data_IF_880100747250
#
_entry.id   IF_880100747250
#
_cell.length_a   1.000
_cell.length_b   1.000
_cell.length_c   1.000
_cell.angle_alpha   90.00
_cell.angle_beta   90.00
_cell.angle_gamma   90.00
#
_symmetry.space_group_name_H-M   'P 1'
#
loop_
_entity.id
_entity.type
_entity.pdbx_description
1 polymer ?
#
# COMPACT_ATOMS: atom_id res chain seq x y z
N UNK A 1 -1.45 13.92 6.13
CA UNK A 1 -1.86 12.84 6.76
C UNK A 1 -2.37 11.70 7.56
N UNK A 2 -3.02 10.57 7.44
CA UNK A 2 -3.61 10.28 8.59
C UNK A 2 -2.41 8.73 8.63
N UNK A 3 -2.17 8.50 9.94
CA UNK A 3 -1.71 7.67 10.48
C UNK A 3 -2.54 6.96 11.61
N UNK A 4 -2.54 5.55 11.57
CA UNK A 4 -3.48 4.14 12.27
C UNK A 4 -3.32 3.46 12.36
N UNK A 5 -4.66 2.28 12.59
CA UNK A 5 -4.53 1.27 12.73
C UNK A 5 -5.90 0.58 11.83
N UNK A 6 -5.71 -1.05 11.30
CA UNK A 6 -6.83 -1.45 10.55
C UNK A 6 -7.24 -2.65 12.01
N UNK A 7 -8.67 -2.68 12.05
CA UNK A 7 -9.23 -3.42 13.14
C UNK A 7 -8.77 -4.64 12.81
N UNK A 8 -8.79 -5.11 14.73
CA UNK A 8 -8.63 -6.82 14.86
C UNK A 8 -7.26 -7.11 14.03
N UNK A 9 -7.50 -8.38 13.62
CA UNK A 9 -6.49 -8.94 12.77
C UNK A 9 -6.34 -8.62 11.33
N UNK A 10 -7.03 -7.49 10.63
CA UNK A 10 -6.74 -7.44 9.24
C UNK A 10 -5.64 -6.76 9.08
N UNK A 11 -5.24 -7.15 7.65
CA UNK A 11 -3.71 -6.30 7.55
C UNK A 11 -4.19 -4.64 6.99
N UNK A 12 -2.82 -4.04 6.89
CA UNK A 12 -1.73 -4.09 7.20
C UNK A 12 -1.67 -4.62 8.68
N UNK A 13 -2.42 -4.14 9.80
CA UNK A 13 -2.01 -3.78 11.15
C UNK A 13 -1.73 -2.47 11.21
N UNK A 14 -0.73 -1.82 10.81
CA UNK A 14 -0.33 -0.61 10.95
C UNK A 14 0.15 0.64 9.45
N UNK A 15 -1.18 1.69 9.63
CA UNK A 15 -0.76 2.62 8.52
C UNK A 15 -0.57 3.51 8.61
N UNK A 16 0.03 3.88 7.27
CA UNK A 16 0.63 5.61 6.70
C UNK A 16 0.40 6.12 5.47
N UNK A 17 -0.54 7.15 5.49
CA UNK A 17 -1.57 7.27 4.53
C UNK A 17 -0.84 8.35 3.72
N UNK A 18 0.34 8.33 2.53
CA UNK A 18 1.01 9.44 1.99
C UNK A 18 -0.18 10.55 1.64
N UNK A 19 0.01 11.78 1.48
CA UNK A 19 -0.14 12.93 0.93
C UNK A 19 -0.35 12.57 -0.77
N UNK A 20 -1.10 13.27 -0.98
CA UNK A 20 -1.11 12.95 -2.79
C UNK A 20 0.36 13.39 -3.70
N UNK A 21 0.35 14.42 -3.41
CA UNK A 21 1.77 15.17 -3.79
C UNK A 21 2.79 14.36 -3.34
N UNK A 22 3.15 13.85 -2.24
CA UNK A 22 4.08 12.69 -2.08
C UNK A 22 3.80 11.77 -2.63
N UNK A 23 3.17 10.87 -3.57
CA UNK A 23 2.88 9.48 -4.02
C UNK A 23 3.96 9.65 -5.07
N UNK A 24 4.04 10.15 -6.03
CA UNK A 24 5.01 10.55 -7.63
C UNK A 24 6.54 10.38 -7.01
N UNK A 25 6.65 10.88 -6.20
CA UNK A 25 8.17 10.53 -5.50
C UNK A 25 8.38 9.57 -4.72
N UNK A 26 7.43 9.65 -3.52
CA UNK A 26 7.72 7.94 -3.21
C UNK A 26 7.58 7.26 -3.93
N UNK A 27 7.00 6.49 -4.73
CA UNK A 27 6.88 5.23 -6.11
C UNK A 27 8.39 5.34 -6.82
N UNK A 28 9.21 6.91 -7.26
CA UNK A 28 10.12 6.78 -8.00
C UNK A 28 11.24 6.49 -6.97
N UNK A 29 11.55 6.85 -5.61
CA UNK A 29 12.30 6.34 -4.46
C UNK A 29 12.29 5.12 -4.17
N UNK A 30 11.19 4.33 -4.26
CA UNK A 30 11.35 2.93 -4.59
C UNK A 30 11.31 2.07 -5.38
N UNK A 31 11.07 2.62 -6.70
CA UNK A 31 11.62 2.47 -8.29
C UNK A 31 10.34 0.98 -8.72
N UNK A 32 9.05 1.18 -7.37
CA UNK A 32 7.74 0.39 -8.24
C UNK A 32 7.86 0.38 -9.40
N UNK A 33 7.96 1.26 -10.31
CA UNK A 33 7.58 0.70 -11.78
C UNK A 33 8.84 -0.20 -12.78
N UNK A 34 9.69 -0.09 -11.73
CA UNK A 34 10.60 -1.11 -12.62
C UNK A 34 10.88 -3.04 -12.07
N UNK A 35 10.23 -2.93 -10.48
CA UNK A 35 10.20 -3.78 -9.95
C UNK A 35 8.51 -4.76 -9.49
N UNK A 36 7.57 -3.79 -9.60
CA UNK A 36 6.20 -4.29 -9.39
C UNK A 36 5.46 -3.35 -10.47
N UNK A 37 5.60 -3.47 -12.07
CA UNK A 37 4.73 -2.63 -12.83
C UNK A 37 3.42 -3.09 -12.86
N UNK A 38 2.99 -1.60 -13.21
CA UNK A 38 1.40 -1.70 -12.85
C UNK A 38 0.60 -1.64 -11.11
N UNK A 39 1.67 -1.78 -10.45
CA UNK A 39 1.21 -1.05 -9.16
C UNK A 39 1.81 0.51 -8.82
N UNK A 40 0.68 1.03 -7.75
CA UNK A 40 0.94 2.48 -7.77
C UNK A 40 1.03 2.53 -6.12
N UNK A 41 2.07 2.88 -5.32
CA UNK A 41 2.62 2.68 -3.87
C UNK A 41 1.34 3.97 -3.09
N UNK A 42 0.64 4.26 -1.92
CA UNK A 42 -0.09 5.03 -1.31
C UNK A 42 0.11 5.31 -0.01
N UNK A 43 0.80 4.29 0.12
CA UNK A 43 0.65 4.13 2.26
C UNK A 43 1.92 3.16 2.46
N UNK A 44 2.50 3.23 3.20
CA UNK A 44 3.33 2.29 4.03
C UNK A 44 2.61 1.98 5.41
N UNK A 45 3.51 0.38 5.65
CA UNK A 45 3.06 -0.56 7.09
C UNK A 45 4.00 -0.10 8.40
N UNK A 46 5.16 1.16 8.02
CA UNK A 46 5.68 1.38 9.26
C UNK A 46 6.77 0.14 9.24
N UNK A 47 6.88 -0.81 8.86
CA UNK A 47 7.66 -2.09 8.71
C UNK A 47 8.54 -2.63 7.32
N UNK A 48 8.37 -2.32 6.29
CA UNK A 48 9.05 -2.87 5.66
C UNK A 48 8.19 -2.88 4.15
N UNK A 49 6.58 -2.95 4.35
CA UNK A 49 5.53 -3.53 3.10
C UNK A 49 5.32 -1.91 3.04
N UNK A 50 4.72 -1.74 1.53
CA UNK A 50 3.87 -0.14 0.82
C UNK A 50 2.54 -1.11 0.91
N UNK A 51 1.66 -0.11 0.60
CA UNK A 51 0.27 -0.33 0.22
C UNK A 51 0.13 -0.20 -1.50
N UNK A 52 -0.80 -0.52 -2.52
CA UNK A 52 -0.39 -0.24 -3.47
C UNK A 52 -1.68 -0.70 -4.35
N UNK A 53 -2.04 0.11 -5.28
CA UNK A 53 -2.95 -0.11 -6.14
C UNK A 53 -2.78 -0.95 -7.25
N UNK A 54 -3.66 -1.73 -7.95
CA UNK A 54 -3.29 -1.97 -9.10
C UNK A 54 -4.21 -1.20 -10.15
N UNK A 55 -4.02 -1.46 -11.66
CA UNK A 55 -4.67 -1.06 -12.75
C UNK A 55 -6.64 -1.15 -12.24
N UNK A 56 -7.12 -1.88 -11.36
CA UNK A 56 -8.07 -2.11 -11.28
C UNK A 56 -8.96 -1.42 -10.11
N UNK A 57 -7.86 -0.87 -8.94
CA UNK A 57 -8.00 -0.11 -7.79
C UNK A 57 -8.27 -0.86 -6.82
N UNK A 58 -8.20 -2.55 -6.89
CA UNK A 58 -7.46 -2.88 -5.91
C UNK A 58 -6.53 -2.66 -5.09
N UNK A 59 -6.38 -3.19 -3.81
CA UNK A 59 -5.21 -2.92 -2.78
C UNK A 59 -4.49 -3.91 -2.45
N UNK A 60 -3.36 -3.87 -2.52
CA UNK A 60 -1.79 -5.15 -2.33
C UNK A 60 -1.22 -4.50 -1.32
N UNK A 61 -0.74 -5.19 -0.40
CA UNK A 61 0.57 -5.31 -0.01
C UNK A 61 1.99 -5.76 -0.82
N UNK A 62 2.81 -5.41 -0.85
CA UNK A 62 4.77 -5.38 -1.51
C UNK A 62 5.52 -5.07 -0.40
N UNK A 63 6.37 -6.08 -0.27
CA UNK A 63 7.44 -5.87 0.43
C UNK A 63 8.48 -5.13 -0.45
N UNK A 64 9.13 -3.96 0.35
CA UNK A 64 10.22 -3.34 -0.21
C UNK A 64 11.39 -4.12 -0.85
N UNK A 65 11.90 -5.39 0.03
CA UNK A 65 12.71 -5.99 -0.28
C UNK A 65 12.33 -7.10 -1.08
N UNK A 66 12.74 -7.31 -2.08
CA UNK A 66 11.92 -8.56 -2.91
C UNK A 66 10.92 -8.26 -3.70
N UNK A 67 10.51 -7.02 -3.96
CA UNK A 67 9.30 -6.32 -4.41
C UNK A 67 9.15 -6.92 -6.00
N UNK A 68 8.29 -7.65 -6.36
CA UNK A 68 7.83 -8.11 -7.28
C UNK A 68 5.98 -8.36 -7.56
N UNK A 69 5.66 -8.87 -8.70
CA UNK A 69 4.29 -8.84 -8.63
C UNK A 69 4.00 -9.78 -8.34
N UNK A 70 4.39 -11.34 -8.32
CA UNK A 70 4.30 -12.41 -7.36
C UNK A 70 4.26 -12.26 -5.89
N UNK A 71 5.04 -11.15 -5.25
CA UNK A 71 5.34 -11.16 -3.87
C UNK A 71 3.84 -10.48 -3.30
N UNK A 72 2.93 -9.65 -4.59
CA UNK A 72 1.64 -8.97 -3.84
C UNK A 72 0.25 -10.06 -3.21
N UNK A 73 0.18 -9.31 -2.18
CA UNK A 73 -0.72 -9.84 -0.91
C UNK A 73 -1.92 -8.62 -1.19
N UNK A 74 -3.12 -9.21 -1.89
CA UNK A 74 -4.52 -8.53 -2.27
C UNK A 74 -5.15 -8.70 -0.48
N UNK A 75 -5.06 -7.17 -0.44
CA UNK A 75 -5.84 -7.10 1.16
C UNK A 75 -7.34 -6.58 0.80
N UNK A 76 -7.47 -5.80 -0.23
CA UNK A 76 -9.08 -5.34 -0.46
C UNK A 76 -9.58 -5.00 -1.93
N UNK A 77 -10.81 -5.67 -2.73
CA UNK A 77 -10.63 -5.22 -3.24
C UNK A 77 -10.78 -3.69 -4.01
N UNK A 78 -10.95 -2.73 -3.26
CA UNK A 78 -10.82 -1.53 -3.86
C UNK A 78 -10.55 -0.55 -2.11
N UNK A 79 -10.40 0.94 -2.47
CA UNK A 79 -9.89 1.54 -0.97
C UNK A 79 -11.17 1.90 -0.48
N UNK A 80 -12.24 1.93 -0.97
CA UNK A 80 -13.01 2.43 0.25
C UNK A 80 -13.22 1.41 1.11
N UNK A 81 -13.53 -0.14 0.70
CA UNK A 81 -13.92 -1.00 1.84
C UNK A 81 -12.21 -1.73 2.55
N UNK A 82 -11.29 -1.49 2.29
CA UNK A 82 -10.23 -0.92 3.03
C UNK A 82 -10.12 0.36 3.65
N UNK A 83 -10.68 1.65 3.43
CA UNK A 83 -10.42 2.28 4.26
C UNK A 83 -11.83 2.04 5.64
N UNK A 84 -12.83 1.30 5.30
CA UNK A 84 -14.15 1.46 6.16
C UNK A 84 -13.17 0.44 7.73
N UNK A 85 -11.96 -0.18 7.24
CA UNK A 85 -11.10 -1.36 8.60
C UNK A 85 -10.49 -0.06 9.00
N UNK A 86 -10.24 1.06 8.96
CA UNK A 86 -9.10 1.81 9.45
C UNK A 86 -10.11 2.23 10.83
N UNK A 87 -8.98 2.38 12.42
CA UNK A 87 -9.26 2.51 13.26
C UNK A 87 -8.02 3.90 13.86
N UNK A 88 -8.12 4.46 14.99
CA UNK A 88 -7.16 5.30 15.29
C UNK A 88 -7.04 5.17 16.79
#
# INVERSE_FOLDING_TARGET
MFEGFTVDEARPGYIILWAKDEIPGSNSDIEIETYAPGFVAFAGDGGGEVLAFDEQGAVYMLPLIGMAPEAAIRIADDFQSFASRFVR
#
